data_IF_244517698444
#
_entry.id   IF_244517698444
#
_cell.length_a   1.000
_cell.length_b   1.000
_cell.length_c   1.000
_cell.angle_alpha   90.00
_cell.angle_beta   90.00
_cell.angle_gamma   90.00
#
_symmetry.space_group_name_H-M   'P 1'
#
loop_
_entity.id
_entity.type
_entity.pdbx_description
1 polymer ?
#
# COMPACT_ATOMS: atom_id res chain seq x y z
N UNK A 1 18.47 22.45 26.64
CA UNK A 1 16.88 22.04 25.80
C UNK A 1 17.41 21.57 24.70
N UNK A 2 17.23 20.22 24.63
CA UNK A 2 17.69 19.76 22.68
C UNK A 2 16.36 19.00 22.58
N UNK A 3 15.71 19.90 21.64
CA UNK A 3 14.12 19.25 20.80
C UNK A 3 14.39 17.84 20.53
N UNK A 4 13.88 16.66 21.56
CA UNK A 4 14.85 15.22 20.62
C UNK A 4 13.23 15.61 19.54
N UNK A 5 13.10 15.88 18.20
CA UNK A 5 12.35 15.60 17.06
C UNK A 5 12.36 14.06 16.68
N UNK A 6 11.29 13.33 17.76
CA UNK A 6 11.32 11.90 17.75
C UNK A 6 10.65 11.76 16.16
N UNK A 7 11.24 10.89 15.53
CA UNK A 7 10.37 10.73 14.42
C UNK A 7 9.18 10.09 14.56
N UNK A 8 8.15 10.06 14.19
CA UNK A 8 7.03 9.37 14.29
C UNK A 8 7.29 8.40 13.61
N UNK A 9 6.26 7.40 14.48
CA UNK A 9 6.18 5.67 14.25
C UNK A 9 5.72 5.25 12.51
N UNK A 10 6.35 4.29 12.22
CA UNK A 10 5.80 4.10 10.48
C UNK A 10 4.28 4.11 10.77
N UNK A 11 3.59 3.33 11.45
CA UNK A 11 2.15 3.48 12.25
C UNK A 11 1.26 4.52 11.91
N UNK A 12 1.90 5.83 12.64
CA UNK A 12 1.52 6.90 12.58
C UNK A 12 1.70 7.86 11.22
N UNK A 13 2.51 7.33 10.80
CA UNK A 13 2.75 7.79 9.33
C UNK A 13 1.63 7.36 8.06
N UNK A 14 1.56 6.21 8.32
CA UNK A 14 0.11 5.57 7.48
C UNK A 14 -1.23 6.27 8.02
N UNK A 15 -1.36 6.04 9.12
CA UNK A 15 -2.57 6.83 9.85
C UNK A 15 -2.41 8.08 9.07
N UNK A 16 -1.65 9.23 9.86
CA UNK A 16 -1.90 10.03 8.71
C UNK A 16 -1.87 10.88 7.45
N UNK A 17 -1.46 9.64 6.51
CA UNK A 17 -1.33 9.88 5.55
C UNK A 17 -2.97 9.06 4.63
N UNK A 18 -3.62 8.29 5.47
CA UNK A 18 -4.98 7.41 4.63
C UNK A 18 -5.74 8.47 5.44
N UNK A 19 -5.97 9.19 6.40
CA UNK A 19 -6.54 10.19 6.61
C UNK A 19 -6.75 11.55 5.84
N UNK A 20 -5.69 11.88 5.28
CA UNK A 20 -5.69 12.88 4.23
C UNK A 20 -5.86 12.49 2.89
N UNK A 21 -5.96 11.29 2.70
CA UNK A 21 -6.54 10.77 1.13
C UNK A 21 -7.94 10.96 1.20
N UNK A 22 -8.37 10.46 2.72
CA UNK A 22 -9.73 10.04 2.43
C UNK A 22 -10.00 11.77 2.33
N UNK A 23 -9.73 13.06 2.94
CA UNK A 23 -10.08 14.54 3.00
C UNK A 23 -10.10 14.81 1.60
N UNK A 24 -9.51 14.17 0.65
CA UNK A 24 -9.41 14.20 -0.33
C UNK A 24 -9.98 13.56 -1.61
N UNK A 25 -10.82 12.51 -1.33
CA UNK A 25 -12.48 11.85 -1.38
C UNK A 25 -13.24 12.30 -1.10
N UNK A 26 -13.86 13.34 -0.20
CA UNK A 26 -15.16 13.86 -0.26
C UNK A 26 -15.91 13.72 -1.34
N UNK A 27 -17.08 13.24 -1.41
CA UNK A 27 -17.82 13.15 -2.23
C UNK A 27 -18.22 14.18 -3.22
N UNK A 28 -17.90 15.26 -3.28
CA UNK A 28 -17.80 16.60 -4.20
C UNK A 28 -17.50 16.47 -5.57
N UNK A 29 -18.16 16.76 -6.41
CA UNK A 29 -17.82 17.01 -7.45
C UNK A 29 -16.85 17.54 -8.13
N UNK A 30 -15.35 16.99 -8.56
CA UNK A 30 -14.46 17.40 -9.17
C UNK A 30 -15.29 17.83 -10.84
N UNK A 31 -14.06 19.03 -11.27
CA UNK A 31 -14.42 19.42 -12.77
C UNK A 31 -13.77 18.65 -13.65
N UNK A 32 -14.63 17.74 -13.92
CA UNK A 32 -14.09 16.82 -15.69
C UNK A 32 -13.24 17.30 -16.62
N UNK A 33 -12.18 16.77 -16.72
CA UNK A 33 -12.47 15.13 -17.17
C UNK A 33 -11.05 14.80 -16.52
N UNK A 34 -10.47 15.90 -15.37
CA UNK A 34 -9.25 15.51 -14.70
C UNK A 34 -9.97 14.27 -12.96
N UNK A 35 -11.06 14.72 -12.85
CA UNK A 35 -11.73 13.76 -11.94
C UNK A 35 -11.50 12.22 -11.81
N UNK A 36 -11.53 11.57 -12.95
CA UNK A 36 -11.16 10.21 -13.31
C UNK A 36 -10.02 9.59 -13.06
N UNK A 37 -8.46 10.18 -13.65
CA UNK A 37 -7.24 9.85 -13.04
C UNK A 37 -6.91 10.35 -11.84
N UNK A 38 -7.30 11.51 -11.17
CA UNK A 38 -7.33 11.65 -9.74
C UNK A 38 -7.87 11.08 -9.10
N UNK A 39 -9.47 10.68 -9.03
CA UNK A 39 -9.81 9.38 -7.97
C UNK A 39 -9.54 8.02 -8.21
N UNK A 40 -8.58 7.96 -9.22
CA UNK A 40 -7.61 6.46 -9.68
C UNK A 40 -6.71 6.67 -8.64
N UNK A 41 -5.51 7.66 -8.71
CA UNK A 41 -4.91 7.61 -8.29
C UNK A 41 -5.06 7.97 -6.34
N UNK A 42 -5.98 8.33 -6.04
CA UNK A 42 -6.21 8.78 -4.46
C UNK A 42 -6.35 6.70 -3.80
N UNK A 43 -7.39 6.46 -5.09
CA UNK A 43 -7.79 5.36 -4.76
C UNK A 43 -6.30 4.06 -4.26
N UNK A 44 -5.61 4.27 -6.05
CA UNK A 44 -4.21 3.21 -5.64
C UNK A 44 -3.41 3.83 -4.54
N UNK A 45 -3.76 5.21 -3.97
CA UNK A 45 -2.57 5.64 -3.01
C UNK A 45 -3.29 4.96 -1.63
N UNK A 46 -4.74 4.66 -1.55
CA UNK A 46 -5.20 4.31 -0.19
C UNK A 46 -4.79 2.53 -0.16
N UNK A 47 -5.34 2.08 -1.38
CA UNK A 47 -4.87 0.52 -1.07
C UNK A 47 -3.16 0.38 -1.07
N UNK A 48 -2.29 1.19 -1.15
CA UNK A 48 -0.80 1.26 -1.05
C UNK A 48 -0.65 1.07 0.61
N UNK A 49 -1.36 2.34 0.83
CA UNK A 49 -1.00 2.14 2.40
C UNK A 49 -1.95 1.54 3.39
N UNK A 50 -2.99 0.71 3.14
CA UNK A 50 -3.78 -0.19 3.58
C UNK A 50 -2.66 -1.27 3.81
N UNK A 51 -2.06 -1.90 2.75
CA UNK A 51 -1.59 -2.54 2.17
C UNK A 51 -0.52 -2.63 3.34
N UNK A 52 0.40 -1.37 3.11
CA UNK A 52 1.97 -1.31 3.96
C UNK A 52 1.17 -1.32 5.80
N UNK A 53 0.04 -1.03 6.17
CA UNK A 53 -0.02 -0.74 7.53
C UNK A 53 -0.49 -2.25 7.40
N UNK A 54 -0.90 -3.33 6.96
CA UNK A 54 -1.17 -4.78 7.19
C UNK A 54 0.35 -5.23 7.67
N UNK A 55 1.23 -5.17 7.10
CA UNK A 55 2.51 -5.50 6.38
C UNK A 55 3.36 -5.11 8.21
N UNK A 56 2.34 -3.49 8.90
CA UNK A 56 3.31 -3.41 9.83
C UNK A 56 2.28 -3.41 11.28
N UNK A 57 1.10 -4.09 11.48
CA UNK A 57 0.17 -4.48 12.00
C UNK A 57 0.32 -5.70 12.95
N UNK A 58 1.77 -6.26 12.72
CA UNK A 58 1.85 -8.07 13.65
C UNK A 58 0.61 -8.79 13.27
N UNK A 59 -0.03 -8.72 12.22
CA UNK A 59 -1.16 -9.60 11.97
C UNK A 59 -0.23 -10.92 11.01
N UNK A 60 0.02 -11.60 10.97
CA UNK A 60 0.87 -12.67 9.86
C UNK A 60 0.22 -13.34 8.37
N UNK A 61 0.40 -11.70 7.59
CA UNK A 61 0.01 -11.94 5.98
C UNK A 61 0.51 -13.11 5.73
N UNK A 62 -0.23 -14.09 5.67
CA UNK A 62 0.62 -15.99 5.12
C UNK A 62 0.45 -14.99 3.70
N UNK A 63 1.85 -14.34 3.06
CA UNK A 63 2.94 -14.31 1.93
C UNK A 63 2.45 -15.93 1.55
N UNK A 64 1.41 -16.26 0.59
CA UNK A 64 1.78 -17.37 -0.08
C UNK A 64 2.82 -16.99 -1.57
N UNK A 65 4.44 -17.13 -0.79
CA UNK A 65 5.04 -17.00 -2.00
C UNK A 65 4.64 -18.07 -3.25
N UNK A 66 4.21 -17.52 -4.68
CA UNK A 66 4.35 -18.41 -5.58
C UNK A 66 5.21 -19.53 -5.42
N UNK A 67 5.21 -20.53 -5.17
CA UNK A 67 6.15 -21.71 -5.18
C UNK A 67 6.23 -22.01 -6.64
N UNK A 68 7.43 -21.65 -7.33
CA UNK A 68 7.80 -21.42 -8.25
C UNK A 68 8.08 -23.20 -8.54
N UNK A 69 7.31 -24.11 -9.38
CA UNK A 69 7.59 -25.55 -9.42
C UNK A 69 8.92 -25.28 -10.88
N UNK A 70 9.91 -26.11 -9.66
CA UNK A 70 11.06 -26.41 -10.71
C UNK A 70 10.94 -26.86 -12.00
N UNK A 71 10.86 -26.28 -12.89
CA UNK A 71 10.93 -27.47 -14.38
C UNK A 71 12.37 -28.09 -14.14
N UNK A 72 12.49 -29.30 -13.31
CA UNK A 72 13.68 -30.04 -13.33
C UNK A 72 13.45 -30.98 -14.64
N UNK A 73 13.99 -30.48 -15.74
CA UNK A 73 13.99 -31.53 -17.00
C UNK A 73 14.95 -31.96 -16.79
N UNK A 74 15.04 -33.17 -16.58
CA UNK A 74 15.69 -34.14 -16.56
C UNK A 74 15.56 -34.82 -17.85
N UNK A 75 16.34 -34.22 -18.73
CA UNK A 75 16.57 -34.51 -20.22
C UNK A 75 17.41 -35.99 -20.39
N UNK A 76 16.56 -37.42 -20.14
CA UNK A 76 17.31 -38.55 -20.11
C UNK A 76 16.58 -39.70 -21.37
N UNK A 77 16.95 -39.28 -22.98
CA UNK A 77 16.94 -40.43 -23.46
C UNK A 77 18.26 -40.53 -24.15
N UNK A 78 18.87 -42.34 -23.79
CA UNK A 78 18.91 -42.88 -24.90
C UNK A 78 19.07 -43.04 -26.36
#
# INVERSE_FOLDING_TARGET
MTRESVAPATPDVLDRLHRKLDRLLPGGTLPEPRSDGYRSGITSAKIFVLDERAQHSGIPIDTVSPKNPEQKTTRTRQ
#
